data_IF_438859203445
#
_entry.id   IF_438859203445
#
_cell.length_a   1.000
_cell.length_b   1.000
_cell.length_c   1.000
_cell.angle_alpha   90.00
_cell.angle_beta   90.00
_cell.angle_gamma   90.00
#
_symmetry.space_group_name_H-M   'P 1'
#
loop_
_entity.id
_entity.type
_entity.pdbx_description
1 polymer ?
#
# COMPACT_ATOMS: atom_id res chain seq x y z
N UNK A 1 -12.66 7.53 -8.99
CA UNK A 1 -11.94 6.51 -7.68
C UNK A 1 -11.94 5.00 -7.83
N UNK A 2 -12.36 4.71 -8.85
CA UNK A 2 -12.79 3.14 -9.16
C UNK A 2 -11.41 2.50 -9.52
N UNK A 3 -10.86 3.10 -10.49
CA UNK A 3 -9.45 2.45 -10.98
C UNK A 3 -8.39 2.59 -9.96
N UNK A 4 -7.93 4.19 -8.67
CA UNK A 4 -7.04 4.06 -7.96
C UNK A 4 -7.02 3.11 -6.74
N UNK A 5 -8.38 3.04 -6.48
CA UNK A 5 -8.79 2.28 -5.27
C UNK A 5 -8.44 0.78 -5.43
N UNK A 6 -9.07 0.45 -7.10
CA UNK A 6 -8.26 -1.34 -7.39
C UNK A 6 -7.30 -1.18 -7.02
N UNK A 7 -6.48 -0.08 -7.59
CA UNK A 7 -4.73 -0.12 -7.70
C UNK A 7 -4.43 -0.26 -6.43
N UNK A 8 -4.46 0.26 -5.73
CA UNK A 8 -3.98 0.73 -3.87
C UNK A 8 -4.45 -1.19 -3.26
N UNK A 9 -5.50 -1.56 -4.00
CA UNK A 9 -6.48 -3.22 -3.33
C UNK A 9 -5.73 -4.45 -3.92
N UNK A 10 -4.80 -4.02 -5.20
CA UNK A 10 -4.30 -5.15 -6.28
C UNK A 10 -2.52 -5.39 -5.14
N UNK A 11 -1.84 -3.75 -4.93
CA UNK A 11 -0.89 -3.34 -4.00
C UNK A 11 -0.47 -4.43 -3.10
N UNK A 12 -1.82 -4.02 -2.24
CA UNK A 12 -2.23 -5.05 -0.81
C UNK A 12 -2.55 -6.34 -0.79
N UNK A 13 -2.88 -6.50 -1.74
CA UNK A 13 -3.12 -8.56 -2.04
C UNK A 13 -2.19 -8.63 -2.08
N UNK A 14 -1.17 -8.64 -3.31
CA UNK A 14 0.14 -8.45 -3.78
C UNK A 14 1.41 -9.04 -2.31
N UNK A 15 1.11 -7.67 -1.50
CA UNK A 15 1.43 -7.54 -0.31
C UNK A 15 1.40 -9.13 0.74
N UNK A 16 0.03 -9.08 0.91
CA UNK A 16 -0.41 -9.93 2.00
C UNK A 16 -0.07 -11.69 1.33
N UNK A 17 -0.16 -12.20 -0.44
CA UNK A 17 0.45 -13.33 -0.62
C UNK A 17 1.75 -13.03 -0.19
N UNK A 18 2.64 -11.98 -0.39
CA UNK A 18 3.99 -12.45 -0.22
C UNK A 18 4.39 -12.43 1.13
N UNK A 19 3.98 -11.59 2.39
CA UNK A 19 3.91 -12.30 3.80
C UNK A 19 3.38 -13.64 3.85
N UNK A 20 2.38 -14.07 3.39
CA UNK A 20 2.42 -15.29 3.71
C UNK A 20 3.54 -16.42 3.41
N UNK A 21 3.92 -15.79 2.36
CA UNK A 21 5.28 -17.46 2.05
C UNK A 21 6.35 -16.79 2.74
N UNK A 22 6.65 -15.87 2.76
CA UNK A 22 8.15 -15.39 3.53
C UNK A 22 7.87 -15.55 4.78
N UNK A 23 6.65 -15.70 5.75
CA UNK A 23 6.08 -15.28 7.28
C UNK A 23 7.56 -15.71 8.18
N UNK A 24 8.44 -16.68 8.15
CA UNK A 24 9.37 -17.58 8.25
C UNK A 24 10.70 -16.47 8.45
N UNK A 25 10.83 -15.08 7.25
CA UNK A 25 11.77 -14.55 6.88
C UNK A 25 11.34 -12.88 7.43
N UNK A 26 11.61 -12.26 8.32
CA UNK A 26 11.66 -11.29 8.97
C UNK A 26 12.09 -10.03 8.08
N UNK A 27 13.16 -10.17 7.63
CA UNK A 27 13.84 -9.22 6.74
C UNK A 27 13.30 -9.33 5.21
N UNK A 28 12.70 -9.89 4.52
CA UNK A 28 11.63 -10.58 3.50
C UNK A 28 10.68 -9.42 3.59
N UNK A 29 9.95 -10.22 4.96
CA UNK A 29 8.89 -9.03 5.68
C UNK A 29 9.00 -7.62 4.70
N UNK A 30 9.85 -7.36 5.46
CA UNK A 30 10.08 -5.67 6.10
C UNK A 30 10.47 -5.30 4.36
N UNK A 31 11.49 -5.84 3.31
CA UNK A 31 11.18 -5.52 2.22
C UNK A 31 9.99 -5.57 1.55
N UNK A 32 9.16 -6.56 1.79
CA UNK A 32 8.32 -6.54 0.85
C UNK A 32 6.92 -5.31 1.36
N UNK A 33 7.13 -5.01 3.26
CA UNK A 33 6.51 -3.82 3.26
C UNK A 33 6.78 -2.98 2.97
N UNK A 34 8.04 -2.43 2.59
CA UNK A 34 8.53 -1.04 2.10
C UNK A 34 8.16 -1.11 0.93
N UNK A 35 8.35 -1.92 -0.12
CA UNK A 35 8.01 -2.25 -1.64
C UNK A 35 6.80 -1.83 -1.61
N UNK A 36 5.57 -2.37 -0.75
CA UNK A 36 4.25 -1.82 -0.69
C UNK A 36 4.07 -1.12 -0.76
N UNK A 37 4.50 0.14 0.21
CA UNK A 37 4.49 1.57 0.22
C UNK A 37 5.01 2.34 -0.73
N UNK A 38 6.30 1.95 -1.51
CA UNK A 38 6.30 2.68 -2.39
C UNK A 38 5.93 2.86 -3.76
N UNK A 39 5.17 0.89 -3.94
CA UNK A 39 4.50 1.17 -4.87
C UNK A 39 3.16 2.28 -4.72
N UNK A 40 2.69 2.03 -3.64
CA UNK A 40 1.49 3.01 -2.82
C UNK A 40 1.82 4.59 -3.65
N UNK A 41 3.13 4.96 -3.00
CA UNK A 41 3.11 6.20 -3.33
C UNK A 41 3.54 6.82 -4.73
N UNK A 42 4.16 5.90 -5.46
CA UNK A 42 4.14 6.01 -6.73
C UNK A 42 3.28 6.64 -7.66
N UNK A 43 1.78 6.19 -7.18
CA UNK A 43 0.97 6.00 -7.80
C UNK A 43 0.26 7.76 -7.82
N UNK A 44 1.28 8.57 -7.15
CA UNK A 44 0.58 10.09 -6.76
C UNK A 44 1.78 10.62 -8.12
N UNK A 45 1.57 11.08 -8.74
CA UNK A 45 2.28 11.91 -9.79
C UNK A 45 2.44 13.60 -8.65
N UNK A 46 3.64 14.10 -8.91
CA UNK A 46 4.00 15.29 -7.93
C UNK A 46 3.43 16.43 -8.30
N UNK A 47 2.40 16.30 -8.84
CA UNK A 47 1.84 17.67 -9.30
C UNK A 47 0.62 17.73 -9.14
N UNK A 48 -0.41 16.83 -8.27
CA UNK A 48 -1.58 16.79 -8.21
C UNK A 48 -1.94 17.23 -6.64
N UNK A 49 -1.84 17.90 -6.30
CA UNK A 49 -1.44 18.03 -4.52
C UNK A 49 -2.70 18.69 -4.33
N UNK A 50 -4.10 19.90 -5.26
CA UNK A 50 -5.07 21.15 -4.66
C UNK A 50 -6.21 20.58 -4.99
N UNK A 51 -6.41 19.48 -5.61
CA UNK A 51 -8.38 19.00 -5.82
C UNK A 51 -8.78 18.12 -5.02
N UNK A 52 -10.15 18.52 -4.65
CA UNK A 52 -10.91 17.84 -3.72
C UNK A 52 -11.05 15.91 -4.03
N UNK A 53 -10.22 15.51 -5.41
CA UNK A 53 -9.86 14.25 -5.91
C UNK A 53 -8.76 13.96 -4.90
N UNK A 54 -7.40 14.63 -5.09
CA UNK A 54 -6.43 14.52 -4.31
C UNK A 54 -6.61 14.15 -3.27
N UNK A 55 -7.27 15.08 -2.27
CA UNK A 55 -8.02 14.72 -1.33
C UNK A 55 -8.07 13.25 -0.53
N UNK A 56 -9.16 12.77 -1.59
CA UNK A 56 -9.93 11.72 -1.85
C UNK A 56 -9.20 10.36 -1.85
N UNK A 57 -8.05 10.52 -2.70
CA UNK A 57 -7.37 9.76 -3.07
C UNK A 57 -5.97 9.69 -2.04
N UNK A 58 -5.89 10.32 -1.36
CA UNK A 58 -4.56 10.70 -0.15
C UNK A 58 -5.65 9.75 1.16
N UNK A 59 -6.28 10.04 1.23
CA UNK A 59 -7.50 9.20 2.47
C UNK A 59 -7.74 7.65 2.24
N UNK A 60 -7.74 7.54 0.31
CA UNK A 60 -7.71 5.99 0.30
C UNK A 60 -6.26 5.06 0.45
N UNK A 61 -5.19 5.93 -0.17
CA UNK A 61 -3.50 5.35 0.62
C UNK A 61 -3.54 4.86 2.05
N UNK A 62 -3.65 6.08 2.51
CA UNK A 62 -3.59 6.43 4.02
C UNK A 62 -4.32 4.66 4.89
N UNK A 63 -5.52 4.87 3.56
CA UNK A 63 -6.39 3.42 4.18
C UNK A 63 -5.73 2.39 4.16
N UNK A 64 -4.99 2.36 2.90
CA UNK A 64 -4.24 1.07 2.67
C UNK A 64 -2.70 1.05 3.42
N UNK A 65 -2.08 1.83 3.39
CA UNK A 65 -0.81 2.04 4.49
C UNK A 65 -0.85 1.39 5.94
N UNK A 66 -2.09 2.03 6.74
CA UNK A 66 -2.71 1.41 7.59
C UNK A 66 -2.95 -0.08 7.49
N UNK A 67 -3.86 -0.38 6.74
CA UNK A 67 -4.34 -1.94 6.36
C UNK A 67 -2.36 -2.87 6.51
N UNK A 68 -2.02 -2.31 5.25
CA UNK A 68 -0.32 -2.69 5.00
C UNK A 68 0.50 -3.03 6.52
N UNK A 69 0.78 -1.67 7.51
CA UNK A 69 1.31 -1.63 8.56
C UNK A 69 0.35 -2.88 9.75
N UNK A 70 -0.51 -2.60 9.39
CA UNK A 70 -1.45 -3.90 10.51
C UNK A 70 -1.41 -4.82 10.41
N UNK A 71 -1.03 -5.59 9.15
CA UNK A 71 -1.03 -6.84 9.00
C UNK A 71 0.58 -6.88 8.79
N UNK A 72 1.43 -5.90 8.55
CA UNK A 72 3.04 -6.13 8.98
C UNK A 72 3.09 -6.74 10.34
N UNK A 73 2.64 -5.94 11.14
CA UNK A 73 2.60 -5.71 12.51
C UNK A 73 1.79 -7.27 13.53
N UNK A 74 1.22 -7.72 12.48
CA UNK A 74 0.65 -9.11 12.94
C UNK A 74 1.21 -10.54 12.88
N UNK A 75 2.07 -9.95 12.01
CA UNK A 75 3.01 -11.23 11.48
C UNK A 75 4.04 -11.45 12.92
#
# INVERSE_FOLDING_TARGET
>A
MNYFEKRFQQIYEKFLFSLKIYHTNPAHCETCYRDCLNEMDSLFLRHDTHDSFAKRLMNCKNTFQRKAKKAYSGM
#
